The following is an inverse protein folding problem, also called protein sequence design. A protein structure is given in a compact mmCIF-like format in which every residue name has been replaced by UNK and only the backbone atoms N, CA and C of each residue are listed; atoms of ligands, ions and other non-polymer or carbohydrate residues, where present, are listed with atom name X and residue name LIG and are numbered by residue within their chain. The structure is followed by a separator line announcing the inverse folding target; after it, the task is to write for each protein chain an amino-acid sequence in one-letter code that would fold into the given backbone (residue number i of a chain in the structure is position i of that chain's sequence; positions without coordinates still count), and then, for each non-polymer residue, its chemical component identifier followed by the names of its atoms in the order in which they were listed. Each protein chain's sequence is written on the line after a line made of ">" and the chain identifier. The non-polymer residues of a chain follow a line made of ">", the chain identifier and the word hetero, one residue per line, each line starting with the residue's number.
data_IF_398047262186
#
_entry.id   IF_398047262186
#
_cell.length_a   1.000
_cell.length_b   1.000
_cell.length_c   1.000
_cell.angle_alpha   90.00
_cell.angle_beta   90.00
_cell.angle_gamma   90.00
#
_symmetry.space_group_name_H-M   'P 1'
#
loop_
_entity.id
_entity.type
_entity.pdbx_description
1 polymer ?
#
# COMPACT_ATOMS: atom_id res chain seq x y z
N UNK A 1 7.91 59.77 19.56
CA UNK A 1 7.45 59.72 18.11
C UNK A 1 8.58 59.82 16.67
N UNK A 2 9.75 58.52 16.52
CA UNK A 2 9.10 57.11 15.88
C UNK A 2 10.49 56.29 16.20
N UNK A 3 10.35 55.21 16.64
CA UNK A 3 11.06 53.95 16.83
C UNK A 3 10.96 53.96 15.03
N UNK A 4 12.30 53.60 14.64
CA UNK A 4 12.88 52.81 13.48
C UNK A 4 13.22 51.33 13.85
N UNK A 5 12.25 50.45 13.88
CA UNK A 5 13.04 48.79 13.75
C UNK A 5 14.01 48.54 12.56
N UNK A 6 15.23 48.34 13.73
CA UNK A 6 16.18 47.59 13.00
C UNK A 6 15.99 45.99 12.44
N UNK A 7 15.93 46.36 11.15
CA UNK A 7 16.15 45.16 10.44
C UNK A 7 17.32 44.37 10.02
N UNK A 8 18.25 43.93 11.51
CA UNK A 8 19.03 42.95 11.28
C UNK A 8 18.72 41.56 11.31
N UNK A 9 19.30 41.34 10.03
CA UNK A 9 19.83 40.00 9.69
C UNK A 9 18.27 38.91 10.22
N UNK A 10 17.35 38.85 9.54
CA UNK A 10 16.42 37.50 9.44
C UNK A 10 18.03 36.70 8.14
N UNK A 11 18.38 35.88 9.02
CA UNK A 11 19.21 35.00 8.70
C UNK A 11 17.92 33.94 8.00
N UNK A 12 17.60 33.30 6.88
CA UNK A 12 16.73 32.63 6.88
C UNK A 12 17.11 31.67 6.62
N UNK A 13 16.89 31.32 7.73
CA UNK A 13 17.58 29.52 8.17
C UNK A 13 17.02 28.97 6.72
N UNK A 14 18.08 28.09 6.04
CA UNK A 14 17.77 27.11 4.94
C UNK A 14 16.33 26.61 5.46
N UNK A 15 15.55 26.13 5.14
CA UNK A 15 14.73 25.04 5.48
C UNK A 15 15.27 23.91 5.41
N UNK A 16 15.42 23.23 6.98
CA UNK A 16 16.01 22.11 7.14
C UNK A 16 15.46 20.77 5.92
N UNK A 17 16.77 20.59 5.69
CA UNK A 17 16.62 19.54 4.57
C UNK A 17 17.13 18.19 5.78
N UNK A 18 15.74 18.12 6.01
CA UNK A 18 16.08 16.77 6.75
C UNK A 18 16.59 15.87 5.75
N UNK A 19 17.43 15.46 5.91
CA UNK A 19 18.35 14.78 4.95
C UNK A 19 17.35 13.64 5.22
N UNK A 20 16.50 12.74 5.03
CA UNK A 20 16.04 11.96 5.06
C UNK A 20 16.12 10.90 4.84
N UNK A 21 17.15 10.30 5.28
CA UNK A 21 17.64 9.25 5.07
C UNK A 21 16.46 8.37 5.01
N UNK A 22 15.82 7.94 4.15
CA UNK A 22 15.12 6.48 3.61
C UNK A 22 16.04 5.14 4.71
N UNK A 23 15.49 5.40 6.25
CA UNK A 23 15.81 4.14 6.86
C UNK A 23 15.75 2.80 5.73
N UNK A 24 16.35 2.07 6.16
CA UNK A 24 16.91 0.65 5.79
C UNK A 24 15.39 -0.06 6.30
N UNK A 25 14.55 0.35 6.89
CA UNK A 25 13.25 0.04 7.09
C UNK A 25 12.47 0.21 6.11
N UNK A 26 12.49 1.03 5.40
CA UNK A 26 11.16 1.23 4.65
C UNK A 26 11.57 0.59 3.02
N UNK A 27 12.77 0.00 3.03
CA UNK A 27 13.25 -0.90 1.86
C UNK A 27 12.92 -2.26 2.18
N UNK A 28 12.67 -2.60 3.67
CA UNK A 28 12.01 -3.95 4.25
C UNK A 28 11.25 -4.09 3.88
N UNK A 29 10.00 -2.63 4.32
CA UNK A 29 8.63 -2.73 3.83
C UNK A 29 8.32 -3.26 2.92
N UNK A 30 8.49 -2.46 1.79
CA UNK A 30 8.31 -2.38 0.20
C UNK A 30 8.82 -3.84 -0.21
N UNK A 31 10.12 -4.46 0.47
CA UNK A 31 10.18 -6.14 -0.28
C UNK A 31 9.37 -6.52 0.80
N UNK A 32 8.74 -6.62 2.08
CA UNK A 32 8.13 -7.01 2.05
C UNK A 32 5.93 -7.08 1.58
N UNK A 33 5.55 -6.25 1.06
CA UNK A 33 4.79 -5.19 0.40
C UNK A 33 4.79 -6.30 -0.54
N UNK A 34 5.91 -6.30 -1.33
CA UNK A 34 5.82 -7.42 -2.36
C UNK A 34 5.71 -8.91 -2.46
N UNK A 35 6.48 -9.56 -1.32
CA UNK A 35 6.10 -10.62 -1.21
C UNK A 35 4.78 -11.25 -1.04
N UNK A 36 3.86 -10.53 0.33
CA UNK A 36 2.48 -10.00 0.75
C UNK A 36 2.05 -10.07 -0.31
N UNK A 37 2.19 -9.19 -0.83
CA UNK A 37 0.97 -8.85 -2.23
C UNK A 37 1.15 -10.52 -3.61
N UNK A 38 2.41 -10.52 -3.67
CA UNK A 38 2.10 -12.39 -4.41
C UNK A 38 1.47 -13.52 -3.76
N UNK A 39 1.47 -13.16 -2.46
CA UNK A 39 1.34 -14.32 -1.76
C UNK A 39 -0.77 -14.14 -1.83
N UNK A 40 -0.92 -12.62 -1.75
CA UNK A 40 -2.43 -12.47 -2.01
C UNK A 40 -3.07 -12.54 -3.53
N UNK A 41 -2.37 -12.41 -4.53
CA UNK A 41 -2.59 -12.80 -5.37
C UNK A 41 -2.77 -14.62 -6.28
N UNK A 42 -1.50 -15.28 -5.51
CA UNK A 42 -2.00 -16.62 -5.12
C UNK A 42 -2.78 -16.97 -4.57
N UNK A 43 -3.39 -16.73 -3.58
CA UNK A 43 -4.10 -17.44 -2.59
C UNK A 43 -5.42 -17.06 -3.34
N UNK A 44 -5.83 -15.92 -3.53
CA UNK A 44 -6.94 -15.34 -4.82
C UNK A 44 -7.32 -16.26 -5.88
N UNK A 45 -5.92 -16.36 -6.80
CA UNK A 45 -6.28 -17.39 -7.98
C UNK A 45 -6.33 -18.96 -7.75
N UNK A 46 -5.50 -19.26 -6.35
CA UNK A 46 -5.80 -20.74 -6.34
C UNK A 46 -7.75 -20.78 -5.48
N UNK A 47 -8.18 -19.50 -4.80
CA UNK A 47 -9.61 -20.01 -4.44
C UNK A 47 -10.41 -19.40 -5.92
N UNK A 48 -10.10 -18.89 -6.76
CA UNK A 48 -11.16 -19.52 -7.39
C UNK A 48 -10.82 -20.44 -8.05
N UNK A 49 -9.93 -20.93 -8.27
CA UNK A 49 -9.84 -22.21 -9.18
C UNK A 49 -10.11 -23.64 -8.72
N UNK A 50 -10.41 -23.59 -7.41
CA UNK A 50 -10.88 -24.54 -6.86
C UNK A 50 -12.78 -24.39 -6.83
N UNK A 51 -12.98 -23.40 -6.56
CA UNK A 51 -14.21 -23.11 -6.17
C UNK A 51 -15.09 -21.76 -6.75
N UNK A 52 -15.12 -21.43 -8.18
CA UNK A 52 -15.46 -20.41 -8.83
C UNK A 52 -16.76 -21.20 -9.44
N UNK A 53 -17.90 -20.52 -8.45
CA UNK A 53 -19.38 -20.83 -9.08
C UNK A 53 -19.52 -20.05 -10.51
N UNK A 54 -20.38 -21.03 -11.03
CA UNK A 54 -20.68 -20.78 -12.69
C UNK A 54 -21.04 -19.09 -12.35
N UNK A 55 -20.46 -18.55 -13.32
CA UNK A 55 -20.62 -16.94 -13.60
C UNK A 55 -22.40 -16.87 -13.91
N UNK A 56 -23.39 -17.64 -13.60
CA UNK A 56 -24.62 -17.39 -13.97
C UNK A 56 -25.45 -16.46 -13.50
N UNK A 57 -25.39 -16.67 -12.41
CA UNK A 57 -26.28 -16.49 -11.14
C UNK A 57 -25.82 -15.03 -10.40
N UNK A 58 -25.14 -14.35 -10.24
CA UNK A 58 -25.09 -13.18 -9.96
C UNK A 58 -24.05 -12.38 -10.09
N UNK A 59 -23.79 -11.11 -11.31
CA UNK A 59 -22.84 -10.81 -12.04
C UNK A 59 -21.86 -9.25 -11.19
N UNK A 60 -22.76 -8.80 -9.78
CA UNK A 60 -21.55 -8.20 -9.22
C UNK A 60 -20.61 -8.96 -7.88
N UNK A 61 -21.13 -10.02 -8.03
CA UNK A 61 -20.03 -11.07 -6.94
C UNK A 61 -18.88 -11.72 -7.70
N UNK A 62 -19.01 -11.79 -9.14
CA UNK A 62 -17.89 -12.00 -10.07
C UNK A 62 -16.77 -10.44 -9.87
N UNK A 63 -17.57 -9.89 -9.88
CA UNK A 63 -16.58 -8.40 -10.04
C UNK A 63 -15.77 -8.36 -8.97
N UNK A 64 -16.20 -8.72 -7.51
CA UNK A 64 -15.55 -8.53 -6.00
C UNK A 64 -14.20 -9.34 -6.01
N UNK A 65 -14.46 -10.63 -6.45
CA UNK A 65 -13.36 -11.57 -6.90
C UNK A 65 -12.65 -11.27 -7.54
N UNK A 66 -12.58 -10.61 -8.57
CA UNK A 66 -11.53 -10.25 -9.53
C UNK A 66 -10.54 -8.83 -9.03
N UNK A 67 -11.25 -8.16 -8.15
CA UNK A 67 -10.49 -6.36 -7.87
C UNK A 67 -9.42 -7.56 -6.99
N UNK A 68 -9.12 -7.97 -6.26
CA UNK A 68 -8.03 -8.42 -5.30
C UNK A 68 -6.86 -8.92 -6.25
N UNK A 69 -7.64 -9.77 -7.29
CA UNK A 69 -6.75 -10.25 -8.20
C UNK A 69 -5.87 -9.67 -9.54
N UNK A 70 -6.51 -8.44 -9.55
CA UNK A 70 -5.77 -7.39 -10.62
C UNK A 70 -5.19 -6.05 -9.86
N UNK A 71 -5.76 -6.10 -8.41
CA UNK A 71 -5.09 -4.78 -7.43
C UNK A 71 -3.93 -5.68 -6.88
N UNK A 72 -3.91 -6.79 -6.89
CA UNK A 72 -2.88 -7.11 -6.14
C UNK A 72 -1.21 -7.05 -6.93
N UNK A 73 -1.31 -7.54 -8.36
CA UNK A 73 -0.09 -7.15 -8.90
C UNK A 73 0.40 -5.76 -9.44
N UNK A 74 -1.00 -4.94 -9.26
CA UNK A 74 -0.88 -3.09 -9.35
C UNK A 74 -0.04 -2.98 -8.07
N UNK A 75 -0.12 -3.80 -7.18
CA UNK A 75 0.35 -3.02 -5.62
C UNK A 75 1.94 -3.33 -5.53
N UNK A 76 2.41 -4.71 -6.25
CA UNK A 76 3.37 -5.18 -6.56
C UNK A 76 4.36 -4.16 -7.45
N UNK A 77 3.66 -3.67 -8.76
CA UNK A 77 4.13 -2.72 -9.58
C UNK A 77 4.57 -1.45 -9.23
N UNK A 78 4.01 -1.09 -8.18
CA UNK A 78 4.18 0.26 -7.89
C UNK A 78 5.44 0.11 -6.65
N UNK A 79 5.03 -1.18 -5.98
CA UNK A 79 6.23 -1.67 -5.17
C UNK A 79 7.77 -1.45 -5.43
N UNK A 80 7.64 -1.76 -6.52
CA UNK A 80 8.57 -2.45 -7.34
C UNK A 80 9.29 -1.23 -8.13
N UNK A 81 8.27 -0.20 -9.07
CA UNK A 81 8.51 1.01 -9.24
C UNK A 81 9.55 1.58 -8.57
N UNK A 82 9.29 1.68 -6.77
CA UNK A 82 9.18 2.45 -5.92
C UNK A 82 11.13 2.12 -5.31
N UNK A 83 11.30 0.71 -5.73
CA UNK A 83 12.15 0.06 -5.21
C UNK A 83 13.57 0.45 -6.60
N UNK A 84 13.36 0.24 -7.89
CA UNK A 84 13.78 0.52 -8.75
C UNK A 84 14.09 2.36 -8.82
N UNK A 85 13.20 3.04 -9.02
CA UNK A 85 13.40 4.49 -8.04
C UNK A 85 14.87 4.56 -7.27
N UNK A 86 14.43 4.02 -6.16
CA UNK A 86 15.34 4.25 -4.83
C UNK A 86 16.73 3.54 -5.76
N UNK A 87 16.92 2.49 -5.86
CA UNK A 87 18.27 1.90 -6.56
C UNK A 87 18.98 3.02 -7.60
N UNK A 88 18.33 3.34 -8.15
CA UNK A 88 18.87 4.13 -9.90
C UNK A 88 19.22 5.86 -9.29
N UNK A 89 18.25 6.28 -8.41
CA UNK A 89 18.04 7.64 -7.99
C UNK A 89 18.55 8.23 -6.85
N UNK A 90 19.04 7.40 -5.96
CA UNK A 90 20.11 7.46 -4.26
C UNK A 90 21.14 8.68 -4.52
N UNK A 91 21.41 8.60 -5.57
CA UNK A 91 22.54 9.88 -5.79
C UNK A 91 22.35 11.05 -6.22
N UNK A 92 21.33 11.42 -6.77
CA UNK A 92 20.84 13.04 -7.76
C UNK A 92 20.01 13.70 -6.86
N UNK A 93 20.25 14.96 -6.81
CA UNK A 93 19.17 16.03 -6.19
C UNK A 93 17.95 16.12 -6.34
N UNK A 94 17.13 14.97 -7.62
CA UNK A 94 16.03 15.22 -7.86
C UNK A 94 15.13 14.61 -7.17
N UNK A 95 15.60 13.59 -5.89
CA UNK A 95 14.93 12.67 -4.70
C UNK A 95 14.06 13.60 -4.34
N UNK A 96 14.26 15.05 -4.16
CA UNK A 96 13.19 16.32 -3.27
C UNK A 96 11.51 15.75 -4.13
N UNK A 97 11.76 15.57 -5.69
CA UNK A 97 10.63 15.60 -5.85
C UNK A 97 9.75 14.47 -6.24
N UNK A 98 10.81 13.14 -6.10
CA UNK A 98 10.29 11.59 -6.04
C UNK A 98 9.57 11.36 -4.55
N UNK A 99 10.47 11.89 -3.73
CA UNK A 99 9.85 11.84 -2.57
C UNK A 99 8.39 12.36 -2.06
N UNK A 100 8.05 12.96 -2.96
CA UNK A 100 6.38 13.72 -3.18
C UNK A 100 5.44 12.66 -3.65
N UNK A 101 6.23 11.57 -4.33
CA UNK A 101 5.09 11.01 -5.07
C UNK A 101 5.19 9.32 -3.91
N UNK A 102 6.00 9.50 -3.27
CA UNK A 102 6.08 7.96 -1.85
C UNK A 102 4.63 7.98 -1.52
N UNK A 103 4.32 9.22 -0.38
CA UNK A 103 3.31 9.12 0.22
C UNK A 103 2.27 8.89 -0.57
N UNK A 104 1.68 9.80 -1.71
CA UNK A 104 0.12 9.17 -2.36
C UNK A 104 0.50 8.15 -2.94
N UNK A 105 1.82 7.42 -3.16
CA UNK A 105 1.60 5.49 -3.71
C UNK A 105 1.32 4.78 -2.92
N UNK A 106 2.04 5.18 -1.22
CA UNK A 106 1.57 3.99 -0.14
C UNK A 106 0.40 4.68 0.84
N UNK A 107 -0.25 5.50 0.42
CA UNK A 107 -1.78 5.81 0.58
C UNK A 107 -2.51 5.05 -0.15
N UNK A 108 -2.67 5.18 -1.84
CA UNK A 108 -3.24 4.81 -2.63
C UNK A 108 -3.06 3.05 -2.34
N UNK A 109 -1.83 1.84 -2.23
CA UNK A 109 -1.80 0.87 -1.93
C UNK A 109 -2.09 0.64 -0.77
N UNK A 110 -2.17 0.99 0.26
CA UNK A 110 -2.83 0.91 1.49
C UNK A 110 -4.62 0.73 1.85
N UNK A 111 -5.27 1.92 0.67
CA UNK A 111 -6.62 1.91 0.71
C UNK A 111 -6.91 0.38 -0.41
N UNK A 112 -6.53 0.52 -1.80
CA UNK A 112 -6.64 -0.62 -2.48
C UNK A 112 -6.46 -1.60 -1.72
N UNK A 113 -5.63 -1.69 -0.86
CA UNK A 113 -5.27 -3.41 -0.17
C UNK A 113 -6.42 -3.36 0.81
N UNK A 114 -7.38 -2.16 1.48
CA UNK A 114 -8.14 -2.28 2.88
C UNK A 114 -9.38 -2.61 2.05
N UNK A 115 -9.53 -2.17 0.66
CA UNK A 115 -10.94 -2.62 -0.35
C UNK A 115 -11.11 -4.17 -0.36
N UNK A 116 -9.82 -4.44 -0.80
CA UNK A 116 -9.33 -5.98 -1.04
C UNK A 116 -10.36 -6.88 0.30
N UNK A 117 -9.69 -6.30 1.72
CA UNK A 117 -9.73 -6.89 2.46
C UNK A 117 -11.31 -7.35 2.80
N UNK A 118 -11.89 -5.69 2.74
CA UNK A 118 -13.25 -5.68 2.84
C UNK A 118 -13.94 -6.58 2.22
N UNK A 119 -13.92 -6.74 0.60
CA UNK A 119 -14.68 -7.44 0.02
C UNK A 119 -14.24 -9.02 0.05
N UNK A 120 -13.30 -9.21 0.36
CA UNK A 120 -12.40 -10.75 1.35
C UNK A 120 -13.48 -11.23 2.50
N UNK A 121 -13.98 -9.98 3.01
CA UNK A 121 -14.55 -10.66 4.60
C UNK A 121 -16.17 -10.49 4.06
N UNK A 122 -16.66 -9.79 3.15
CA UNK A 122 -18.27 -9.81 2.77
C UNK A 122 -18.45 -11.00 1.96
N UNK A 123 -17.50 -11.48 1.07
CA UNK A 123 -17.56 -13.00 0.60
C UNK A 123 -17.31 -13.89 1.40
N UNK A 124 -16.31 -14.07 2.60
CA UNK A 124 -16.67 -14.54 3.68
C UNK A 124 -17.79 -14.94 4.03
N UNK A 125 -18.62 -13.76 4.30
CA UNK A 125 -19.63 -13.53 5.35
C UNK A 125 -20.75 -13.97 4.61
N UNK A 126 -21.26 -13.80 3.16
CA UNK A 126 -22.36 -14.05 2.27
C UNK A 126 -22.75 -16.07 1.82
N UNK A 127 -21.14 -16.79 1.97
CA UNK A 127 -21.27 -18.09 1.93
C UNK A 127 -20.82 -18.76 2.90
N UNK A 128 -20.17 -18.73 4.21
CA UNK A 128 -20.18 -19.21 5.35
C UNK A 128 -21.50 -18.87 6.11
N UNK A 129 -22.56 -19.64 5.95
CA UNK A 129 -22.81 -20.33 7.31
C UNK A 129 -22.62 -20.84 7.80
N UNK A 130 -21.44 -20.99 8.22
CA UNK A 130 -21.00 -22.29 8.95
C UNK A 130 -19.51 -21.27 10.23
N UNK A 131 -19.30 -21.74 11.08
CA UNK A 131 -18.43 -21.10 12.02
C UNK A 131 -17.49 -20.14 12.05
N UNK A 132 -18.11 -18.51 12.38
CA UNK A 132 -17.34 -17.53 12.39
C UNK A 132 -16.21 -17.62 12.44
N UNK A 133 -15.57 -17.89 12.86
CA UNK A 133 -14.00 -17.92 13.12
C UNK A 133 -13.17 -18.37 13.43
N UNK A 134 -13.29 -19.73 12.28
CA UNK A 134 -12.25 -20.60 11.84
C UNK A 134 -11.39 -20.38 10.88
N UNK A 135 -11.74 -19.69 10.04
CA UNK A 135 -11.72 -18.69 8.71
C UNK A 135 -11.76 -17.64 8.58
N UNK A 136 -11.46 -16.76 8.99
CA UNK A 136 -10.32 -15.26 8.34
C UNK A 136 -9.98 -15.75 7.06
N UNK A 137 -10.88 -15.55 6.03
CA UNK A 137 -9.99 -16.37 4.77
C UNK A 137 -8.44 -16.18 4.94
N UNK A 138 -8.16 -17.15 4.53
CA UNK A 138 -6.35 -16.84 3.82
C UNK A 138 -6.05 -15.36 3.65
N UNK A 139 -7.14 -15.20 2.06
CA UNK A 139 -6.57 -13.83 1.19
C UNK A 139 -6.78 -12.67 2.60
N UNK A 140 -7.90 -12.20 3.08
CA UNK A 140 -8.53 -11.31 3.70
C UNK A 140 -7.15 -11.58 5.26
N UNK A 141 -7.00 -12.06 5.51
CA UNK A 141 -5.65 -11.74 6.77
C UNK A 141 -4.80 -11.28 5.69
N UNK A 142 -4.22 -11.52 4.92
CA UNK A 142 -2.85 -11.55 4.01
C UNK A 142 -3.60 -9.75 3.33
N UNK A 143 -4.30 -9.52 3.15
CA UNK A 143 -4.99 -8.20 2.57
C UNK A 143 -4.72 -6.96 3.29
N UNK A 144 -5.32 -7.21 4.81
CA UNK A 144 -5.58 -6.76 5.97
C UNK A 144 -3.75 -6.36 6.37
N UNK A 145 -2.49 -7.50 6.32
CA UNK A 145 -1.33 -7.04 6.78
C UNK A 145 -0.65 -6.49 5.23
N UNK A 146 -1.23 -6.45 4.25
CA UNK A 146 -1.15 -5.64 3.29
C UNK A 146 -0.87 -4.42 3.22
N UNK A 147 -2.30 -4.02 4.00
CA UNK A 147 -2.60 -2.40 4.28
C UNK A 147 -2.59 -2.09 5.71
N UNK A 148 -1.84 -2.45 6.54
CA UNK A 148 -0.92 -2.27 7.98
C UNK A 148 0.30 -1.72 7.64
N UNK A 149 0.95 -3.05 6.37
CA UNK A 149 2.45 -2.44 6.28
C UNK A 149 2.46 -0.92 5.14
N UNK A 150 1.52 -0.94 4.07
CA UNK A 150 1.80 0.14 3.62
C UNK A 150 1.21 1.92 4.46
N UNK A 151 -0.16 1.81 5.32
CA UNK A 151 0.37 2.50 5.88
C UNK A 151 1.26 3.04 7.26
N UNK A 152 1.78 1.96 8.17
CA UNK A 152 3.38 2.01 8.47
C UNK A 152 4.23 2.70 7.60
N UNK A 153 4.17 2.33 6.37
CA UNK A 153 5.52 3.09 5.44
C UNK A 153 4.54 4.28 5.23
N UNK A 154 3.50 4.73 5.32
CA UNK A 154 3.23 5.97 4.69
C UNK A 154 3.46 7.09 6.17
N UNK A 155 2.96 6.57 7.39
CA UNK A 155 3.36 7.13 8.63
C UNK A 155 4.99 6.78 8.34
N UNK A 156 5.96 6.47 8.05
CA UNK A 156 6.98 6.20 8.28
C UNK A 156 8.02 6.99 7.47
N UNK A 157 7.04 7.88 6.58
CA UNK A 157 7.10 8.78 5.66
C UNK A 157 6.48 10.08 6.26
N UNK A 158 6.95 10.36 7.57
CA UNK A 158 6.50 11.53 7.87
C UNK A 158 8.04 12.24 8.85
#
# INVERSE_FOLDING_TARGET
>A
PSLLPDWSHSIMSPPLVIFRRASTHNIILYLLSIVISLLLFYSCTFHCSSQCPPSLSRPSLSFAQYFPIIISPCIAFISIGWLITKFFYSSDPCTLSYNFFEMPSAVFSSLAAGICAVIEILYSTDFNQMEWIDKISSSAAISIALCALHAIAAFSLE
#
